data_IF_801327368307
#
_entry.id   IF_801327368307
#
_cell.length_a   1.000
_cell.length_b   1.000
_cell.length_c   1.000
_cell.angle_alpha   90.00
_cell.angle_beta   90.00
_cell.angle_gamma   90.00
#
_symmetry.space_group_name_H-M   'P 1'
#
loop_
_entity.id
_entity.type
_entity.pdbx_description
1 polymer ?
#
# COMPACT_ATOMS: atom_id res chain seq x y z
N UNK A 1 14.84 -7.44 3.50
CA UNK A 1 15.17 -6.16 4.18
C UNK A 1 14.00 -4.77 3.53
N UNK A 2 13.77 -4.81 2.31
CA UNK A 2 12.48 -4.52 1.77
C UNK A 2 11.18 -3.92 2.45
N UNK A 3 10.68 -5.47 1.88
CA UNK A 3 9.69 -5.81 3.18
C UNK A 3 9.76 -6.02 4.33
N UNK A 4 10.91 -5.78 5.58
CA UNK A 4 10.47 -5.67 7.00
C UNK A 4 10.75 -4.06 6.98
N UNK A 5 11.38 -3.44 6.00
CA UNK A 5 11.04 -1.88 6.16
C UNK A 5 9.96 -1.13 6.35
N UNK A 6 9.23 -1.76 5.09
CA UNK A 6 8.08 -1.71 4.84
C UNK A 6 6.91 -1.99 6.09
N UNK A 7 7.02 -3.68 6.20
CA UNK A 7 6.30 -3.63 7.84
C UNK A 7 6.28 -3.02 8.76
N UNK A 8 7.48 -2.28 8.75
CA UNK A 8 7.86 -1.73 10.36
C UNK A 8 6.99 -0.18 10.00
N UNK A 9 7.18 0.35 8.94
CA UNK A 9 5.77 1.50 8.72
C UNK A 9 4.45 1.20 8.63
N UNK A 10 4.22 0.27 8.22
CA UNK A 10 2.99 -0.34 8.09
C UNK A 10 2.25 -1.09 9.59
N UNK A 11 3.41 -1.32 10.47
CA UNK A 11 3.08 -1.31 11.95
C UNK A 11 3.32 -0.30 12.91
N UNK A 12 3.43 0.89 12.76
CA UNK A 12 3.66 2.00 13.47
C UNK A 12 2.61 2.73 13.41
N UNK A 13 1.75 2.90 14.30
CA UNK A 13 0.22 3.39 14.27
C UNK A 13 0.39 5.27 14.47
N UNK A 14 1.20 5.81 14.14
CA UNK A 14 1.29 7.17 14.37
C UNK A 14 1.59 7.38 12.72
N UNK A 15 1.77 6.43 11.82
CA UNK A 15 1.33 6.92 10.31
C UNK A 15 0.31 6.90 10.37
N UNK A 16 -0.20 7.83 9.43
CA UNK A 16 -1.93 7.91 8.88
C UNK A 16 -1.96 7.50 7.43
N UNK A 17 -0.53 7.32 6.50
CA UNK A 17 -1.20 7.04 5.20
C UNK A 17 -0.71 5.68 4.75
N UNK A 18 -0.27 4.87 5.59
CA UNK A 18 0.35 3.71 5.39
C UNK A 18 -0.32 2.78 6.81
N UNK A 19 -0.86 1.52 6.59
CA UNK A 19 -0.66 -0.07 6.86
C UNK A 19 -1.91 0.31 8.18
N UNK A 20 -1.30 0.19 9.60
CA UNK A 20 -2.28 0.35 11.16
C UNK A 20 -2.59 1.18 11.02
N UNK A 21 -3.53 1.83 11.36
CA UNK A 21 -4.15 3.59 11.45
C UNK A 21 -3.94 4.30 10.48
N UNK A 22 -3.97 4.07 9.24
CA UNK A 22 -4.30 4.60 8.26
C UNK A 22 -6.01 5.72 7.90
N UNK A 23 -5.71 6.13 7.54
CA UNK A 23 -6.97 7.11 7.46
C UNK A 23 -7.77 6.10 6.29
N UNK A 24 -9.23 5.73 6.57
CA UNK A 24 -10.02 5.35 5.79
C UNK A 24 -11.15 5.88 4.75
N UNK A 25 -11.54 5.29 3.76
CA UNK A 25 -12.18 5.21 3.04
C UNK A 25 -13.26 6.51 3.67
N UNK A 26 -14.60 7.06 2.70
CA UNK A 26 -15.20 7.78 3.03
C UNK A 26 -16.50 7.24 4.19
N UNK A 27 -16.54 5.67 4.10
CA UNK A 27 -17.44 4.50 4.80
C UNK A 27 -16.21 4.42 6.10
N UNK A 28 -15.58 4.51 6.18
CA UNK A 28 -14.63 4.43 8.02
C UNK A 28 -14.03 3.24 7.17
N UNK A 29 -13.97 2.70 6.17
CA UNK A 29 -13.41 1.13 6.35
C UNK A 29 -11.64 1.52 5.69
N UNK A 30 -10.64 0.73 6.61
CA UNK A 30 -9.55 0.83 6.31
C UNK A 30 -9.15 -0.02 4.89
N UNK A 31 -8.85 0.46 3.60
CA UNK A 31 -8.60 -0.07 2.62
C UNK A 31 -6.93 -0.11 2.07
N UNK A 32 -6.41 -1.09 2.03
CA UNK A 32 -4.88 -0.89 1.90
C UNK A 32 -4.13 -1.46 0.61
N UNK A 33 -3.17 -0.83 0.37
CA UNK A 33 -2.82 -1.35 -1.63
C UNK A 33 -1.30 -1.61 -0.85
N UNK A 34 -0.96 -1.99 -1.31
CA UNK A 34 0.72 -2.37 -1.42
C UNK A 34 1.29 -3.52 -2.87
N UNK A 35 2.37 -3.13 -3.04
CA UNK A 35 3.49 -4.64 -4.01
C UNK A 35 4.82 -4.95 -3.49
N UNK A 36 5.11 -5.91 -4.06
CA UNK A 36 6.78 -6.25 -3.80
C UNK A 36 6.99 -6.12 -5.31
N UNK A 37 7.97 -6.41 -5.24
CA UNK A 37 9.12 -6.75 -6.86
C UNK A 37 10.58 -7.30 -6.60
N UNK A 38 10.93 -8.41 -7.42
CA UNK A 38 12.46 -8.60 -7.22
C UNK A 38 12.80 -8.76 -8.64
N UNK A 39 14.14 -8.07 -8.55
CA UNK A 39 14.96 -6.77 -9.75
C UNK A 39 15.45 -8.36 -10.38
N UNK A 40 15.76 -9.33 -9.97
CA UNK A 40 16.88 -10.45 -10.70
C UNK A 40 15.92 -11.15 -11.52
N UNK A 41 14.42 -11.56 -11.34
CA UNK A 41 13.62 -12.39 -11.79
C UNK A 41 12.47 -11.62 -11.97
N UNK A 42 12.09 -10.43 -12.04
CA UNK A 42 10.59 -9.34 -12.57
C UNK A 42 9.26 -9.79 -11.76
N UNK A 43 10.04 -10.90 -10.90
CA UNK A 43 8.44 -11.65 -10.15
C UNK A 43 8.34 -10.42 -9.13
N UNK A 44 6.88 -10.35 -9.63
CA UNK A 44 6.07 -9.54 -8.79
C UNK A 44 4.93 -9.80 -7.75
N UNK A 45 4.37 -9.40 -6.68
CA UNK A 45 2.91 -9.49 -6.22
C UNK A 45 2.67 -8.54 -5.42
N UNK A 46 1.10 -8.08 -5.96
CA UNK A 46 0.36 -6.55 -5.24
C UNK A 46 -0.57 -7.35 -4.62
N UNK A 47 -1.39 -6.26 -3.83
CA UNK A 47 -2.54 -6.49 -2.85
C UNK A 47 -2.84 -4.94 -3.50
N UNK A 48 -4.66 -5.13 -3.88
CA UNK A 48 -5.13 -3.54 -3.43
C UNK A 48 -6.61 -4.07 -2.59
N UNK A 49 -6.86 -2.54 -2.50
CA UNK A 49 -8.11 -2.30 -1.01
C UNK A 49 -8.39 -3.80 -0.63
N UNK A 50 -6.83 -4.19 0.42
CA UNK A 50 -6.95 -5.18 0.94
C UNK A 50 -7.56 -4.44 2.80
N UNK A 51 -8.22 -5.56 3.20
CA UNK A 51 -8.98 -5.04 4.33
C UNK A 51 -8.49 -6.22 5.37
N UNK A 52 -8.49 -5.49 6.83
CA UNK A 52 -8.15 -6.32 8.40
C UNK A 52 -6.89 -7.30 7.92
N UNK A 53 -6.26 -7.15 7.45
CA UNK A 53 -4.60 -7.20 7.31
C UNK A 53 -3.72 -7.07 8.10
N UNK A 54 -2.56 -7.57 9.04
CA UNK A 54 -1.82 -6.55 9.20
C UNK A 54 -0.63 -6.01 8.51
N UNK A 55 -0.18 -6.88 7.37
CA UNK A 55 0.53 -6.61 6.58
C UNK A 55 0.83 -6.49 5.57
N UNK A 56 0.03 -5.50 4.57
CA UNK A 56 -0.17 -5.91 3.26
C UNK A 56 1.09 -6.15 1.97
N UNK A 57 2.33 -5.35 2.49
CA UNK A 57 3.42 -5.86 1.63
C UNK A 57 3.92 -7.38 1.95
N UNK A 58 3.92 -8.03 3.15
CA UNK A 58 3.84 -9.23 3.45
C UNK A 58 3.32 -10.36 2.52
N UNK A 59 2.03 -9.60 2.30
CA UNK A 59 1.08 -10.54 1.39
C UNK A 59 1.52 -10.54 0.01
N UNK A 60 1.79 -9.34 -0.85
CA UNK A 60 2.33 -9.07 -2.19
C UNK A 60 3.67 -9.73 -2.08
N UNK A 61 4.31 -9.54 -0.97
CA UNK A 61 5.88 -10.34 -1.21
C UNK A 61 5.23 -12.22 -1.31
N UNK A 62 4.26 -12.57 -0.30
CA UNK A 62 4.24 -13.83 -0.67
C UNK A 62 3.24 -14.43 -1.82
N UNK A 63 2.67 -12.82 -2.91
CA UNK A 63 2.35 -13.23 -3.97
C UNK A 63 3.17 -13.60 -4.88
N UNK A 64 4.21 -12.36 -4.59
CA UNK A 64 5.37 -13.18 -5.30
C UNK A 64 5.82 -14.19 -5.99
N UNK A 65 6.23 -15.15 -5.58
CA UNK A 65 6.08 -16.57 -5.77
C UNK A 65 5.27 -17.02 -6.06
N UNK A 66 3.84 -16.88 -6.76
CA UNK A 66 2.86 -17.32 -7.25
C UNK A 66 3.49 -17.30 -9.03
N UNK A 67 3.70 -18.51 -10.03
CA UNK A 67 3.61 -18.18 -10.94
C UNK A 67 2.25 -17.46 -11.64
N UNK A 68 0.88 -17.15 -11.17
CA UNK A 68 -0.73 -17.22 -11.57
C UNK A 68 -1.11 -15.81 -10.87
N UNK A 69 -2.02 -15.07 -10.95
CA UNK A 69 -2.80 -14.45 -9.87
C UNK A 69 -1.81 -13.84 -8.73
N UNK A 70 -0.90 -13.30 -9.25
CA UNK A 70 0.02 -12.28 -8.44
C UNK A 70 -0.37 -10.92 -7.95
N UNK A 71 -1.36 -10.47 -8.49
CA UNK A 71 -1.99 -9.44 -8.14
C UNK A 71 -3.68 -9.67 -7.51
N UNK A 72 -3.89 -9.64 -6.65
CA UNK A 72 -5.02 -9.70 -5.90
C UNK A 72 -6.01 -8.26 -5.18
N UNK A 73 -6.97 -8.47 -5.41
CA UNK A 73 -7.81 -6.90 -4.84
C UNK A 73 -9.23 -7.24 -3.88
N UNK A 74 -9.35 -6.76 -2.89
CA UNK A 74 -10.45 -6.71 -1.96
C UNK A 74 -10.58 -7.88 -1.65
N UNK A 75 -12.00 -8.51 -1.35
CA UNK A 75 -12.40 -9.38 -0.73
C UNK A 75 -11.56 -10.90 -1.12
N UNK A 76 -11.33 -11.15 -2.03
CA UNK A 76 -10.27 -12.21 -2.54
C UNK A 76 -9.09 -12.24 -2.34
N UNK A 77 -8.11 -11.27 -1.93
CA UNK A 77 -6.77 -10.97 -1.76
C UNK A 77 -7.20 -11.17 0.03
N UNK A 78 -7.81 -11.02 0.53
CA UNK A 78 -8.23 -10.91 2.30
C UNK A 78 -8.29 -12.69 2.46
N UNK A 79 -9.21 -13.42 1.36
CA UNK A 79 -9.45 -14.68 1.64
C UNK A 79 -8.54 -15.58 1.46
N UNK A 80 -7.28 -15.42 0.17
CA UNK A 80 -5.94 -15.40 -0.09
C UNK A 80 -5.20 -15.54 1.11
N UNK A 81 -5.18 -14.30 1.76
CA UNK A 81 -4.45 -13.99 2.89
C UNK A 81 -4.42 -14.84 4.22
N UNK A 82 -5.68 -15.15 4.58
CA UNK A 82 -6.38 -16.01 5.57
C UNK A 82 -6.02 -17.17 5.30
N UNK A 83 -6.18 -17.80 3.89
CA UNK A 83 -5.60 -19.09 4.00
C UNK A 83 -4.04 -19.45 4.00
N UNK A 84 -3.18 -17.65 3.06
CA UNK A 84 -1.72 -18.59 3.80
C UNK A 84 -1.38 -18.55 5.09
N UNK A 85 -2.18 -18.22 6.41
CA UNK A 85 -2.16 -18.13 7.39
C UNK A 85 -1.76 -16.49 8.33
N UNK A 86 -1.68 -15.55 7.23
CA UNK A 86 -1.78 -14.36 7.73
C UNK A 86 -2.74 -14.20 8.74
N UNK A 87 -2.82 -13.06 9.56
CA UNK A 87 -3.46 -12.91 10.69
C UNK A 87 -4.33 -11.49 10.54
N UNK A 88 -5.42 -11.67 10.68
CA UNK A 88 -6.70 -10.99 10.89
C UNK A 88 -6.66 -10.15 11.80
N UNK A 89 -6.77 -8.76 11.41
CA UNK A 89 -6.27 -7.80 12.46
C UNK A 89 -6.88 -6.30 12.09
N UNK A 90 -8.09 -5.98 12.99
CA UNK A 90 -8.79 -4.76 12.57
C UNK A 90 -7.86 -3.67 12.35
N UNK A 91 -7.78 -2.94 11.23
CA UNK A 91 -6.63 -1.88 10.76
C UNK A 91 -6.92 -0.58 11.19
N UNK A 92 -8.28 0.24 11.16
CA UNK A 92 -9.36 0.92 11.78
C UNK A 92 -8.70 1.25 13.32
N UNK A 93 -8.08 1.93 13.87
CA UNK A 93 -8.16 2.73 15.11
C UNK A 93 -8.80 3.48 15.80
N UNK A 94 -9.05 3.72 16.84
CA UNK A 94 -10.20 4.78 17.46
C UNK A 94 -9.30 6.29 16.84
N UNK A 95 -8.22 6.63 17.14
CA UNK A 95 -7.43 7.49 17.02
C UNK A 95 -7.30 8.10 15.64
N UNK A 96 -7.27 6.67 14.41
CA UNK A 96 -7.24 6.97 12.94
C UNK A 96 -8.42 8.00 12.58
N UNK A 97 -10.03 6.98 13.62
CA UNK A 97 -11.60 7.63 13.46
C UNK A 97 -11.36 9.51 14.09
N UNK A 98 -10.55 9.19 14.98
CA UNK A 98 -10.60 10.51 15.53
C UNK A 98 -10.06 12.05 14.60
N UNK A 99 -8.70 11.21 13.83
CA UNK A 99 -8.29 12.28 13.19
C UNK A 99 -8.84 12.08 11.26
N UNK A 100 -9.72 11.13 11.19
CA UNK A 100 -10.73 11.63 9.82
C UNK A 100 -11.83 12.40 10.23
N UNK A 101 -12.39 12.33 10.97
CA UNK A 101 -13.13 13.05 11.79
C UNK A 101 -12.82 15.07 11.82
N UNK A 102 -11.78 14.53 12.69
CA UNK A 102 -11.09 16.31 12.65
C UNK A 102 -10.72 16.58 11.10
N UNK A 103 -10.11 16.01 10.30
CA UNK A 103 -9.78 16.35 8.87
C UNK A 103 -10.86 16.64 7.72
N UNK A 104 -12.07 15.79 7.68
CA UNK A 104 -13.25 16.01 7.64
C UNK A 104 -13.34 17.58 7.83
N UNK A 105 -13.88 17.60 9.08
CA UNK A 105 -14.37 19.27 9.16
C UNK A 105 -13.56 20.32 8.74
N UNK A 106 -12.06 20.24 8.77
CA UNK A 106 -11.06 20.73 8.72
C UNK A 106 -11.03 21.04 6.99
N UNK A 107 -11.21 20.25 5.92
CA UNK A 107 -11.76 20.37 4.85
C UNK A 107 -13.03 21.08 4.16
N UNK A 108 -13.64 20.33 5.07
CA UNK A 108 -15.49 21.27 4.77
C UNK A 108 -14.95 22.80 5.09
N UNK A 109 -14.42 23.41 6.09
CA UNK A 109 -14.23 24.53 6.59
C UNK A 109 -13.70 25.39 5.54
N UNK A 110 -12.07 24.77 5.43
CA UNK A 110 -11.18 25.78 4.43
C UNK A 110 -11.47 25.47 2.83
N UNK A 111 -12.00 24.70 2.41
CA UNK A 111 -12.89 24.37 0.65
C UNK A 111 -11.46 23.79 0.57
N UNK A 112 -10.56 23.15 1.03
CA UNK A 112 -9.35 22.18 0.48
C UNK A 112 -9.93 20.90 -0.31
N UNK A 113 -9.15 20.23 -1.01
CA UNK A 113 -9.35 19.12 -2.01
C UNK A 113 -9.05 17.74 -0.99
N UNK A 114 -10.20 16.84 -0.56
CA UNK A 114 -10.26 15.77 0.06
C UNK A 114 -8.24 15.12 -0.17
N UNK A 115 -8.26 15.39 -1.38
CA UNK A 115 -7.18 14.92 -2.21
C UNK A 115 -5.83 15.94 -1.99
N UNK A 116 -5.83 16.39 -1.15
CA UNK A 116 -4.73 18.02 -0.82
C UNK A 116 -4.00 16.94 0.36
N UNK A 117 -2.68 16.41 0.07
CA UNK A 117 -1.59 15.90 0.38
C UNK A 117 -1.80 14.06 1.28
N UNK A 118 -0.85 13.21 0.34
CA UNK A 118 -1.07 12.21 1.20
C UNK A 118 0.35 11.37 0.97
N UNK A 119 1.13 10.90 1.22
CA UNK A 119 1.84 9.97 1.08
C UNK A 119 1.75 8.71 1.46
N UNK A 120 2.77 7.97 0.89
CA UNK A 120 3.14 6.60 0.25
C UNK A 120 4.60 5.77 1.09
N UNK A 121 4.38 5.12 1.10
CA UNK A 121 5.67 4.47 1.35
C UNK A 121 6.95 3.72 0.40
N UNK A 122 7.08 4.12 0.03
CA UNK A 122 7.77 3.43 -1.38
C UNK A 122 9.76 3.01 -0.46
N UNK A 123 9.86 1.53 -0.89
CA UNK A 123 11.67 1.21 -0.37
C UNK A 123 11.86 0.72 -1.37
N UNK A 124 13.55 0.86 -1.73
CA UNK A 124 14.31 0.16 -2.66
C UNK A 124 15.61 -0.61 -1.61
N UNK A 125 15.87 -1.90 -2.33
CA UNK A 125 17.16 -1.74 -1.39
C UNK A 125 18.04 -2.77 -2.78
N UNK A 126 19.30 -2.15 -2.61
CA UNK A 126 20.51 -2.73 -3.55
C UNK A 126 21.22 -3.53 -2.52
N UNK A 127 21.65 -4.41 -2.67
CA UNK A 127 22.69 -4.99 -1.89
C UNK A 127 23.96 -5.56 -2.99
N UNK A 128 25.07 -6.04 -1.88
CA UNK A 128 26.48 -5.80 -2.44
C UNK A 128 26.38 -6.81 -3.26
N UNK A 129 25.76 -7.68 -4.08
CA UNK A 129 25.48 -8.60 -5.09
C UNK A 129 25.26 -7.79 -6.47
N UNK A 130 24.47 -6.55 -6.62
CA UNK A 130 24.01 -5.73 -7.19
C UNK A 130 22.48 -6.21 -7.13
N UNK A 131 21.87 -6.80 -6.96
CA UNK A 131 20.50 -7.48 -6.38
C UNK A 131 19.41 -6.34 -6.17
N UNK A 132 18.50 -5.99 -6.33
CA UNK A 132 17.62 -5.20 -6.05
C UNK A 132 16.20 -5.41 -6.06
N UNK A 133 16.06 -4.69 -4.96
CA UNK A 133 14.10 -5.29 -4.82
C UNK A 133 13.63 -3.72 -4.00
N UNK A 134 12.03 -3.92 -4.60
CA UNK A 134 11.25 -3.29 -4.16
C UNK A 134 10.14 -3.21 -3.61
N UNK A 135 9.65 -2.40 -2.90
CA UNK A 135 8.81 -2.65 -2.15
C UNK A 135 7.65 -1.04 -2.01
N UNK A 136 6.31 -1.01 -1.66
CA UNK A 136 5.13 0.12 -1.63
C UNK A 136 4.06 -0.68 -0.55
N UNK A 137 3.68 0.44 0.31
CA UNK A 137 2.36 0.49 0.82
C UNK A 137 1.42 1.52 0.90
N UNK A 138 0.79 1.42 1.29
CA UNK A 138 -0.42 2.41 1.99
C UNK A 138 -2.22 2.28 1.70
N UNK A 139 -2.09 3.39 2.70
CA UNK A 139 -4.08 3.65 2.73
C UNK A 139 -4.42 4.21 1.34
N UNK A 140 -4.04 4.58 0.90
CA UNK A 140 -4.30 5.40 -0.25
C UNK A 140 -5.18 6.81 0.29
N UNK A 141 -5.38 7.44 -0.79
CA UNK A 141 -6.13 8.76 -0.14
C UNK A 141 -7.14 8.89 1.24
N UNK A 142 -7.08 10.12 1.40
CA UNK A 142 -7.97 10.33 2.36
C UNK A 142 -9.38 10.50 1.92
N UNK A 143 -10.41 10.05 2.50
CA UNK A 143 -11.84 10.27 1.94
C UNK A 143 -11.89 9.52 0.24
N UNK A 144 -10.91 8.70 0.22
CA UNK A 144 -11.29 7.68 -1.01
C UNK A 144 -12.59 6.59 -0.84
N UNK A 145 -13.17 7.12 -2.47
CA UNK A 145 -14.51 6.04 -2.37
C UNK A 145 -14.27 4.36 -2.23
N UNK A 146 -14.82 3.88 -1.33
CA UNK A 146 -14.80 2.39 -1.04
C UNK A 146 -14.28 2.00 -2.83
N UNK A 147 -12.82 1.04 -2.84
CA UNK A 147 -12.28 0.27 -4.01
C UNK A 147 -11.75 1.27 -4.81
N UNK A 148 -11.34 2.73 -4.26
CA UNK A 148 -10.57 3.33 -5.07
C UNK A 148 -8.73 2.54 -5.19
N UNK A 149 -8.23 1.80 -6.09
CA UNK A 149 -6.93 2.02 -6.19
C UNK A 149 -6.33 3.00 -6.51
N UNK A 150 -4.94 3.00 -6.22
CA UNK A 150 -4.15 4.02 -6.39
C UNK A 150 -3.50 3.50 -7.78
N UNK A 151 -1.57 4.14 -7.60
CA UNK A 151 -0.39 3.66 -8.37
C UNK A 151 0.32 2.52 -7.56
N UNK A 152 0.08 2.40 -6.03
CA UNK A 152 1.12 1.82 -5.52
C UNK A 152 1.11 0.66 -5.64
N UNK A 153 0.22 -0.26 -5.68
CA UNK A 153 -0.22 -1.85 -6.51
C UNK A 153 0.06 -1.91 -8.04
N UNK A 154 0.70 -0.87 -8.53
CA UNK A 154 0.56 -0.64 -10.29
C UNK A 154 1.96 -0.97 -10.57
N UNK A 155 2.46 -2.02 -11.65
CA UNK A 155 3.74 -2.03 -11.83
C UNK A 155 3.83 -1.50 -12.89
N UNK A 156 4.79 -0.03 -12.68
CA UNK A 156 5.52 0.68 -13.57
C UNK A 156 4.91 2.02 -13.83
N UNK A 157 3.97 2.11 -12.49
CA UNK A 157 3.51 3.53 -11.96
C UNK A 157 3.89 3.52 -10.62
N UNK A 158 3.61 2.84 -9.38
CA UNK A 158 3.74 3.19 -8.19
C UNK A 158 5.51 2.64 -8.00
N UNK A 159 6.00 1.61 -8.72
CA UNK A 159 6.72 0.83 -8.63
C UNK A 159 7.70 0.32 -9.59
N UNK A 160 8.85 0.47 -9.83
CA UNK A 160 9.37 -0.62 -10.80
C UNK A 160 11.14 -1.23 -10.44
N UNK A 161 11.09 -2.40 -10.38
CA UNK A 161 12.90 -2.89 -10.28
C UNK A 161 13.47 -3.82 -11.48
N UNK A 162 14.43 -3.32 -12.06
CA UNK A 162 15.43 -4.12 -12.56
C UNK A 162 16.68 -4.14 -12.25
N UNK A 163 16.88 -5.55 -11.75
CA UNK A 163 18.64 -4.88 -11.41
C UNK A 163 19.58 -4.89 -12.26
N UNK A 164 19.01 -4.77 -14.39
CA UNK A 164 19.96 -4.79 -14.90
C UNK A 164 20.19 -3.22 -15.25
N UNK A 165 19.02 -2.64 -14.67
CA UNK A 165 18.68 -1.19 -15.07
C UNK A 165 18.92 -0.10 -14.14
N UNK A 166 18.02 -0.43 -12.34
CA UNK A 166 17.29 0.21 -11.45
C UNK A 166 16.27 -0.13 -11.20
N UNK A 167 15.93 0.25 -9.95
CA UNK A 167 14.68 0.32 -9.12
C UNK A 167 14.18 1.95 -9.15
N UNK A 168 12.81 2.07 -9.24
CA UNK A 168 11.60 3.39 -8.78
C UNK A 168 10.48 3.44 -7.88
N UNK A 169 9.83 3.75 -7.39
CA UNK A 169 8.81 3.83 -6.00
C UNK A 169 8.79 5.43 -6.19
N UNK A 170 6.98 5.67 -6.77
CA UNK A 170 6.62 7.32 -6.08
C UNK A 170 5.80 7.32 -5.31
N UNK A 171 5.14 8.34 -5.14
CA UNK A 171 4.25 8.83 -4.04
C UNK A 171 3.76 9.83 -4.57
N UNK A 172 2.65 10.45 -3.82
CA UNK A 172 1.79 11.44 -4.24
C UNK A 172 0.42 11.11 -4.79
N UNK A 173 -0.01 11.82 -5.70
CA UNK A 173 -1.51 11.41 -6.01
C UNK A 173 -1.40 10.34 -7.05
N UNK A 174 -2.03 9.46 -6.96
CA UNK A 174 -1.76 8.17 -7.66
C UNK A 174 -2.28 8.54 -9.18
N UNK A 175 -3.61 8.93 -9.58
CA UNK A 175 -4.17 9.02 -10.76
C UNK A 175 -3.66 10.47 -11.49
N UNK A 176 -2.45 11.09 -10.95
CA UNK A 176 -1.61 11.45 -12.21
C UNK A 176 -0.01 10.66 -12.09
N UNK A 177 0.52 9.45 -11.07
CA UNK A 177 1.57 8.67 -11.42
C UNK A 177 0.73 7.60 -12.48
N UNK A 178 -0.64 7.53 -12.71
CA UNK A 178 -1.04 6.53 -13.57
C UNK A 178 -0.83 6.79 -14.81
N UNK A 179 -0.79 8.46 -15.48
CA UNK A 179 -1.45 8.62 -16.35
C UNK A 179 -0.22 8.57 -17.71
N UNK A 180 0.82 8.33 -17.23
CA UNK A 180 2.13 7.88 -17.90
C UNK A 180 3.07 9.21 -18.30
#
# INVERSE_FOLDING_TARGET
AVVDAVAAVEDFPFYKSVGYGGLPTENGEVELDAAYMDGDTLAFGAVGNLVDIANPVRVAHALSRQRYNSLLVGQGAREWALSQGFADKTMLTDRAMQHYRKRCRETLDKGLSPYDGHDTVGIIGLDKQGSMSVATSTSGLFMKKRGRLGDSPIIGSGFYCDSETGAATATGVGEDLMKG
#
